data_IF_382953832645
#
_entry.id   IF_382953832645
#
_cell.length_a   1.000
_cell.length_b   1.000
_cell.length_c   1.000
_cell.angle_alpha   90.00
_cell.angle_beta   90.00
_cell.angle_gamma   90.00
#
_symmetry.space_group_name_H-M   'P 1'
#
loop_
_entity.id
_entity.type
_entity.pdbx_description
1 polymer ?
#
# COMPACT_ATOMS: atom_id res chain seq x y z
N UNK A 1 18.89 -26.88 24.93
CA UNK A 1 19.00 -25.48 24.33
C UNK A 1 19.95 -25.47 22.87
N UNK A 2 20.46 -26.11 22.89
CA UNK A 2 21.26 -25.52 21.23
C UNK A 2 20.48 -26.29 19.93
N UNK A 3 19.62 -27.72 20.24
CA UNK A 3 19.17 -28.16 18.99
C UNK A 3 17.44 -27.31 18.94
N UNK A 4 16.87 -26.86 20.09
CA UNK A 4 15.94 -25.85 19.86
C UNK A 4 16.38 -24.69 19.11
N UNK A 5 17.51 -23.77 18.95
CA UNK A 5 17.93 -22.91 18.65
C UNK A 5 18.12 -23.21 17.30
N UNK A 6 18.89 -24.27 17.09
CA UNK A 6 19.36 -24.28 15.50
C UNK A 6 18.11 -24.91 14.85
N UNK A 7 17.61 -25.38 15.49
CA UNK A 7 15.38 -25.56 15.04
C UNK A 7 15.06 -23.96 14.60
N UNK A 8 15.20 -22.97 15.33
CA UNK A 8 14.52 -21.34 14.98
C UNK A 8 15.42 -21.07 14.13
N UNK A 9 16.51 -21.19 14.41
CA UNK A 9 17.21 -20.27 12.97
C UNK A 9 17.33 -21.43 11.49
N UNK A 10 17.50 -22.33 11.91
CA UNK A 10 16.72 -23.28 10.28
C UNK A 10 15.58 -23.14 9.64
N UNK A 11 14.24 -22.81 10.89
CA UNK A 11 13.40 -22.57 10.18
C UNK A 11 12.99 -20.61 9.88
N UNK A 12 14.06 -19.86 10.32
CA UNK A 12 14.04 -18.11 9.98
C UNK A 12 14.64 -17.97 8.61
N UNK A 13 15.78 -19.43 8.15
CA UNK A 13 16.22 -19.46 7.28
C UNK A 13 15.25 -19.85 5.93
N UNK A 14 14.59 -20.51 6.44
CA UNK A 14 14.01 -21.59 5.32
C UNK A 14 12.81 -20.52 4.95
N UNK A 15 12.05 -19.72 5.98
CA UNK A 15 11.28 -18.38 5.48
C UNK A 15 11.58 -17.31 4.72
N UNK A 16 13.02 -17.10 4.54
CA UNK A 16 13.60 -16.13 3.73
C UNK A 16 14.14 -16.73 2.46
N UNK A 17 13.94 -17.92 2.42
CA UNK A 17 14.48 -18.29 1.17
C UNK A 17 13.87 -17.99 -0.32
N UNK A 18 12.21 -17.50 -0.34
CA UNK A 18 11.32 -17.23 -1.20
C UNK A 18 12.00 -15.25 -1.48
N UNK A 19 12.07 -14.91 -0.55
CA UNK A 19 12.68 -13.12 -0.48
C UNK A 19 14.14 -13.37 -1.35
N UNK A 20 15.39 -14.61 -0.83
CA UNK A 20 16.41 -14.37 -1.40
C UNK A 20 16.34 -14.66 -2.69
N UNK A 21 15.84 -15.36 -3.37
CA UNK A 21 15.35 -15.83 -4.91
C UNK A 21 14.77 -14.49 -5.61
N UNK A 22 13.69 -13.69 -4.55
CA UNK A 22 13.33 -12.56 -5.42
C UNK A 22 14.73 -11.17 -5.54
N UNK A 23 15.22 -11.27 -4.78
CA UNK A 23 16.23 -10.26 -5.14
C UNK A 23 17.49 -10.77 -5.91
N UNK A 24 17.44 -11.87 -5.89
CA UNK A 24 18.64 -12.92 -6.65
C UNK A 24 18.41 -12.76 -8.05
N UNK A 25 16.94 -12.92 -7.93
CA UNK A 25 16.15 -12.78 -9.45
C UNK A 25 16.67 -11.34 -9.97
N UNK A 26 16.16 -10.88 -9.29
CA UNK A 26 15.90 -8.81 -9.44
C UNK A 26 17.67 -8.54 -10.13
N UNK A 27 19.01 -9.10 -9.09
CA UNK A 27 20.20 -8.55 -9.46
C UNK A 27 20.64 -8.87 -10.73
N UNK A 28 20.22 -10.29 -10.92
CA UNK A 28 21.26 -10.99 -12.20
C UNK A 28 20.01 -10.89 -13.63
N UNK A 29 18.68 -9.86 -13.20
CA UNK A 29 17.71 -10.25 -14.21
C UNK A 29 18.37 -9.80 -15.66
N UNK A 30 19.18 -8.72 -15.66
CA UNK A 30 19.95 -8.45 -16.80
C UNK A 30 20.86 -9.40 -18.12
N UNK A 31 20.96 -10.80 -16.65
CA UNK A 31 22.20 -11.37 -17.42
C UNK A 31 21.39 -12.47 -17.71
N UNK A 32 20.12 -12.53 -17.76
CA UNK A 32 19.05 -13.48 -18.13
C UNK A 32 19.43 -13.50 -19.67
N UNK A 33 19.65 -15.04 -19.98
CA UNK A 33 19.35 -15.04 -21.86
C UNK A 33 18.26 -14.95 -22.11
N UNK A 34 18.04 -13.81 -23.19
CA UNK A 34 16.55 -14.06 -23.82
C UNK A 34 15.55 -15.11 -23.59
N UNK A 35 15.94 -16.18 -24.46
CA UNK A 35 15.19 -17.49 -24.67
C UNK A 35 14.25 -17.60 -23.43
N UNK A 36 15.16 -17.81 -22.08
CA UNK A 36 14.03 -18.11 -20.77
C UNK A 36 13.31 -17.23 -20.87
N UNK A 37 13.44 -15.62 -20.99
CA UNK A 37 12.75 -14.56 -20.82
C UNK A 37 11.10 -14.71 -21.59
N UNK A 38 11.45 -15.29 -23.11
CA UNK A 38 10.37 -15.58 -23.73
C UNK A 38 9.36 -17.01 -23.56
N UNK A 39 10.37 -17.76 -22.71
CA UNK A 39 9.91 -19.03 -22.26
C UNK A 39 8.73 -18.94 -21.38
N UNK A 40 9.48 -18.29 -20.39
CA UNK A 40 8.48 -17.27 -18.85
C UNK A 40 7.43 -16.36 -19.59
N UNK A 41 7.43 -15.62 -20.33
CA UNK A 41 6.48 -15.16 -21.47
C UNK A 41 5.09 -15.98 -21.69
N UNK A 42 5.63 -17.16 -22.50
CA UNK A 42 4.95 -18.32 -22.85
C UNK A 42 4.33 -19.53 -22.24
N UNK A 43 4.54 -19.72 -20.56
CA UNK A 43 4.17 -20.27 -19.73
C UNK A 43 2.69 -19.70 -18.79
N UNK A 44 3.25 -17.98 -18.48
CA UNK A 44 2.14 -17.15 -17.67
C UNK A 44 2.24 -16.32 -18.65
N UNK A 45 2.05 -15.90 -19.65
CA UNK A 45 1.06 -15.10 -20.36
C UNK A 45 1.58 -14.26 -20.36
N UNK A 46 2.76 -13.59 -19.75
CA UNK A 46 3.40 -12.21 -19.44
C UNK A 46 4.48 -11.58 -20.80
N UNK A 47 4.33 -10.46 -20.75
CA UNK A 47 5.19 -9.55 -21.65
C UNK A 47 6.23 -9.00 -21.10
N UNK A 48 7.15 -9.85 -20.35
CA UNK A 48 8.51 -9.47 -19.98
C UNK A 48 9.72 -8.98 -20.93
N UNK A 49 10.40 -7.91 -20.96
CA UNK A 49 11.57 -7.81 -22.10
C UNK A 49 12.52 -7.63 -20.69
N UNK A 50 13.60 -7.79 -21.53
CA UNK A 50 15.40 -7.41 -21.02
C UNK A 50 15.39 -5.91 -20.67
N UNK A 51 14.85 -5.38 -20.48
CA UNK A 51 15.16 -3.94 -19.65
C UNK A 51 15.17 -4.13 -18.11
N UNK A 52 16.43 -3.49 -17.36
CA UNK A 52 16.08 -3.35 -16.01
C UNK A 52 14.62 -3.04 -15.57
N UNK A 53 13.97 -2.32 -15.94
CA UNK A 53 12.64 -1.77 -15.25
C UNK A 53 11.93 -3.11 -15.22
N UNK A 54 11.76 -4.53 -16.38
CA UNK A 54 11.03 -5.49 -16.01
C UNK A 54 11.51 -6.64 -15.17
N UNK A 55 12.63 -6.48 -14.03
CA UNK A 55 13.53 -7.13 -13.73
C UNK A 55 12.50 -7.46 -12.23
N UNK A 56 11.50 -6.32 -11.94
CA UNK A 56 10.90 -6.20 -10.39
C UNK A 56 9.94 -6.76 -10.94
N UNK A 57 9.32 -7.10 -12.29
CA UNK A 57 7.97 -8.44 -12.38
C UNK A 57 8.50 -9.75 -12.21
N UNK A 58 9.53 -9.75 -12.96
CA UNK A 58 10.09 -11.38 -13.12
C UNK A 58 10.59 -11.70 -11.98
N UNK A 59 11.17 -11.08 -10.76
CA UNK A 59 11.52 -11.23 -9.61
C UNK A 59 10.40 -11.18 -8.75
N UNK A 60 9.37 -10.75 -9.02
CA UNK A 60 7.98 -11.09 -8.24
C UNK A 60 7.31 -12.34 -8.48
N UNK A 61 7.35 -12.72 -9.88
CA UNK A 61 7.18 -13.89 -10.65
C UNK A 61 7.60 -14.91 -9.34
N UNK A 62 9.29 -15.16 -9.26
CA UNK A 62 9.80 -15.86 -8.86
C UNK A 62 9.51 -15.74 -7.29
N UNK A 63 9.34 -14.62 -6.84
CA UNK A 63 8.60 -14.61 -5.55
C UNK A 63 7.56 -15.74 -5.16
N UNK A 64 6.43 -15.32 -6.10
CA UNK A 64 4.69 -16.14 -5.70
C UNK A 64 5.60 -17.85 -6.40
N UNK A 65 6.54 -18.27 -7.15
CA UNK A 65 6.44 -19.35 -7.60
C UNK A 65 6.78 -20.02 -6.12
N UNK A 66 8.04 -19.38 -6.18
CA UNK A 66 9.11 -19.88 -4.79
C UNK A 66 8.19 -19.86 -3.05
N UNK A 67 7.55 -18.78 -3.21
CA UNK A 67 6.73 -19.10 -1.50
C UNK A 67 5.51 -20.28 -1.51
N UNK A 68 5.03 -20.56 -2.78
CA UNK A 68 3.99 -21.35 -3.19
C UNK A 68 4.74 -22.76 -3.22
N UNK A 69 5.50 -22.89 -3.77
CA UNK A 69 6.57 -24.06 -3.16
C UNK A 69 6.74 -24.52 -1.99
N UNK A 70 7.70 -23.28 -1.28
CA UNK A 70 7.72 -23.56 0.18
C UNK A 70 6.44 -23.94 0.89
N UNK A 71 5.24 -23.09 1.03
CA UNK A 71 4.22 -23.47 1.60
C UNK A 71 3.52 -24.92 0.94
N UNK A 72 3.94 -25.10 -0.09
CA UNK A 72 3.12 -27.04 -0.54
C UNK A 72 4.39 -27.73 0.31
N UNK A 73 5.37 -27.41 0.68
CA UNK A 73 5.96 -28.36 0.96
C UNK A 73 5.93 -28.36 2.67
N UNK A 74 5.26 -26.93 3.21
CA UNK A 74 5.45 -26.91 4.64
C UNK A 74 3.83 -27.76 4.94
N UNK A 75 2.81 -27.32 3.76
CA UNK A 75 1.13 -28.05 3.62
C UNK A 75 1.53 -29.79 3.88
N UNK A 76 2.59 -30.31 3.07
CA UNK A 76 2.58 -31.95 2.72
C UNK A 76 3.44 -32.35 4.42
N UNK A 77 3.96 -31.50 5.10
CA UNK A 77 4.77 -31.66 6.32
C UNK A 77 3.85 -31.97 7.48
N UNK A 78 2.89 -31.07 7.38
CA UNK A 78 1.97 -30.27 8.39
C UNK A 78 2.65 -29.46 9.39
N UNK A 79 3.09 -28.68 8.95
CA UNK A 79 4.10 -27.75 9.65
C UNK A 79 3.38 -26.44 9.55
N UNK A 80 2.54 -26.35 8.72
CA UNK A 80 1.86 -24.98 8.02
C UNK A 80 0.81 -24.58 9.53
N UNK A 81 1.63 -22.95 9.70
CA UNK A 81 0.65 -22.14 10.55
C UNK A 81 -0.19 -21.28 9.68
N UNK A 82 -1.42 -21.01 10.43
CA UNK A 82 -1.80 -19.53 10.08
C UNK A 82 -1.29 -18.32 9.65
N UNK A 83 0.13 -17.75 9.99
CA UNK A 83 0.57 -17.37 9.26
C UNK A 83 1.41 -17.32 7.93
N UNK A 84 1.85 -18.66 7.59
CA UNK A 84 2.48 -19.04 6.23
C UNK A 84 0.60 -18.63 5.06
N UNK A 85 -0.36 -19.07 5.63
CA UNK A 85 -1.53 -18.73 5.02
C UNK A 85 -1.91 -17.20 4.27
N UNK A 86 -1.65 -16.59 5.06
CA UNK A 86 -1.73 -15.18 5.40
C UNK A 86 -0.79 -14.60 4.57
N UNK A 87 0.06 -14.79 4.82
CA UNK A 87 1.57 -14.53 3.75
C UNK A 87 1.64 -15.22 2.17
N UNK A 88 1.01 -16.02 2.18
CA UNK A 88 1.01 -17.02 0.40
C UNK A 88 -0.41 -15.83 -0.06
N UNK A 89 -1.94 -15.63 0.67
CA UNK A 89 -2.84 -14.82 0.04
C UNK A 89 -1.86 -13.53 -0.13
N UNK A 90 -1.19 -12.94 0.73
CA UNK A 90 -0.60 -11.86 0.32
C UNK A 90 0.39 -11.52 -0.06
N UNK A 91 1.04 -12.35 -0.61
CA UNK A 91 2.11 -12.59 -1.98
C UNK A 91 1.15 -12.84 -3.25
N UNK A 92 0.03 -13.65 -2.66
CA UNK A 92 -0.23 -14.06 -4.08
C UNK A 92 -1.15 -12.72 -4.48
N UNK A 93 -1.80 -11.89 -4.07
CA UNK A 93 -2.70 -11.07 -4.10
C UNK A 93 -1.39 -9.89 -4.98
N UNK A 94 -0.77 -9.32 -4.21
CA UNK A 94 0.36 -8.59 -4.57
C UNK A 94 1.41 -8.81 -5.63
N UNK A 95 1.18 -9.88 -6.00
CA UNK A 95 1.89 -10.65 -7.17
C UNK A 95 1.36 -10.52 -8.19
N UNK A 96 0.04 -11.05 -8.29
CA UNK A 96 -0.51 -10.80 -9.29
C UNK A 96 -1.05 -9.45 -9.79
N UNK A 97 -1.44 -8.95 -8.65
CA UNK A 97 -1.33 -7.51 -9.14
C UNK A 97 -0.24 -6.65 -9.67
N UNK A 98 0.96 -7.07 -9.52
CA UNK A 98 2.02 -6.36 -9.69
C UNK A 98 2.11 -6.98 -11.32
N UNK A 99 1.80 -8.38 -11.87
CA UNK A 99 2.12 -8.81 -12.98
C UNK A 99 0.78 -8.60 -14.14
N UNK A 100 -0.16 -8.76 -13.33
CA UNK A 100 -1.44 -8.05 -13.91
C UNK A 100 -1.46 -6.25 -15.01
N UNK A 101 -1.31 -5.63 -13.44
CA UNK A 101 -1.08 -4.48 -13.72
C UNK A 101 -0.44 -4.15 -14.92
N UNK A 102 1.20 -4.54 -14.00
CA UNK A 102 2.13 -3.85 -15.55
C UNK A 102 2.17 -2.40 -15.43
N UNK A 103 1.24 -1.46 -14.81
CA UNK A 103 0.65 -0.07 -15.90
C UNK A 103 1.33 1.02 -14.49
N UNK A 104 1.75 1.96 -14.83
CA UNK A 104 1.54 2.84 -13.56
C UNK A 104 0.51 3.84 -13.13
N UNK A 105 -0.34 3.17 -14.08
CA UNK A 105 -1.73 3.43 -13.61
C UNK A 105 -2.56 3.16 -12.07
N UNK A 106 -1.65 1.68 -11.90
CA UNK A 106 -1.55 1.37 -10.24
C UNK A 106 -1.38 2.10 -9.48
N UNK A 107 0.00 2.58 -10.15
CA UNK A 107 0.97 3.30 -8.74
C UNK A 107 0.16 4.76 -8.89
N UNK A 108 -0.55 5.57 -9.50
CA UNK A 108 -1.38 6.37 -9.51
C UNK A 108 -2.54 5.96 -8.87
N UNK A 109 -3.02 5.05 -8.42
CA UNK A 109 -4.19 5.13 -8.32
C UNK A 109 -4.60 5.14 -6.43
N UNK A 110 -3.00 4.12 -6.09
CA UNK A 110 -2.82 4.31 -4.64
C UNK A 110 -3.43 5.43 -3.75
N UNK A 111 -2.54 6.35 -4.28
CA UNK A 111 -3.24 8.04 -3.55
C UNK A 111 -4.82 7.82 -3.03
N UNK A 112 -5.08 7.78 -4.35
CA UNK A 112 -6.88 7.69 -4.25
C UNK A 112 -7.81 6.77 -2.96
N UNK A 113 -7.08 5.90 -3.40
CA UNK A 113 -7.67 4.71 -2.42
C UNK A 113 -7.26 4.80 -1.12
N UNK A 114 -6.15 5.29 -0.75
CA UNK A 114 -5.85 5.36 0.81
C UNK A 114 -6.99 7.06 1.28
N UNK A 115 -7.13 7.93 0.13
CA UNK A 115 -7.99 8.84 0.79
C UNK A 115 -8.94 9.18 0.83
N UNK A 116 -9.74 7.56 -0.24
CA UNK A 116 -11.35 7.32 0.19
C UNK A 116 -11.52 6.34 0.92
N UNK A 117 -10.51 5.67 1.38
CA UNK A 117 -10.35 5.08 2.86
C UNK A 117 -10.41 5.82 3.94
N UNK A 118 -9.83 6.69 4.36
CA UNK A 118 -9.74 7.79 5.01
C UNK A 118 -11.42 8.45 4.97
N UNK A 119 -11.78 8.91 4.10
CA UNK A 119 -13.04 9.54 4.14
C UNK A 119 -14.20 8.82 4.40
N UNK A 120 -14.34 7.81 4.19
CA UNK A 120 -15.44 6.41 4.67
C UNK A 120 -15.08 6.14 5.79
N UNK A 121 -13.80 5.96 6.11
CA UNK A 121 -13.31 5.86 7.79
C UNK A 121 -14.28 6.73 8.78
N UNK A 122 -14.00 8.59 8.35
CA UNK A 122 -14.74 9.09 9.08
C UNK A 122 -16.46 9.15 8.53
N UNK A 123 -16.81 8.89 7.64
CA UNK A 123 -18.09 8.79 7.32
C UNK A 123 -18.41 7.66 8.56
N UNK A 124 -18.27 6.52 8.43
CA UNK A 124 -18.54 5.70 9.54
C UNK A 124 -18.46 6.22 10.87
N UNK A 125 -17.21 6.81 11.54
CA UNK A 125 -17.19 7.21 12.43
C UNK A 125 -18.52 8.23 12.77
N UNK A 126 -18.79 8.94 12.14
CA UNK A 126 -20.10 10.07 12.13
C UNK A 126 -20.90 9.53 12.47
N UNK A 127 -21.55 8.46 11.39
CA UNK A 127 -22.50 7.47 11.87
C UNK A 127 -22.93 6.73 12.76
N UNK A 128 -21.59 6.13 13.12
CA UNK A 128 -21.87 4.14 13.83
C UNK A 128 -20.85 4.94 15.20
N UNK A 129 -19.84 6.49 15.07
CA UNK A 129 -19.27 6.07 16.50
C UNK A 129 -19.93 6.74 17.43
N UNK A 130 -19.74 6.44 18.82
CA UNK A 130 -20.22 6.82 19.88
C UNK A 130 -19.88 8.39 19.87
N UNK A 131 -18.68 9.40 19.54
CA UNK A 131 -18.37 10.00 19.48
C UNK A 131 -17.19 10.50 18.24
N UNK A 132 -17.12 11.89 17.50
CA UNK A 132 -16.73 12.31 16.55
C UNK A 132 -15.39 12.11 17.34
N UNK A 133 -14.54 11.39 16.37
CA UNK A 133 -13.19 11.18 15.81
C UNK A 133 -12.21 12.02 16.23
N UNK A 134 -12.14 13.52 15.78
CA UNK A 134 -11.67 14.72 15.80
C UNK A 134 -11.98 15.08 17.46
N UNK A 135 -12.91 14.90 17.57
CA UNK A 135 -13.65 15.65 18.95
C UNK A 135 -12.63 14.76 20.37
N UNK A 136 -12.78 13.31 20.21
CA UNK A 136 -12.02 12.40 20.80
C UNK A 136 -10.36 12.83 20.69
N UNK A 137 -9.92 13.27 20.23
CA UNK A 137 -8.25 13.78 19.44
C UNK A 137 -8.29 14.66 20.61
N UNK A 138 -8.79 15.95 20.29
CA UNK A 138 -8.79 17.09 20.97
C UNK A 138 -9.49 17.92 21.55
N UNK A 139 -10.37 17.10 21.99
CA UNK A 139 -11.47 17.64 23.40
C UNK A 139 -10.79 18.00 24.88
N UNK A 140 -9.25 17.43 25.13
CA UNK A 140 -8.69 17.85 26.68
C UNK A 140 -8.04 18.73 26.42
N UNK A 141 -7.90 19.48 24.87
CA UNK A 141 -6.98 20.93 24.38
C UNK A 141 -7.88 22.13 24.01
N UNK A 142 -9.08 21.51 23.53
CA UNK A 142 -10.35 22.43 22.93
C UNK A 142 -11.78 22.13 23.34
N UNK A 143 -12.31 23.42 23.85
CA UNK A 143 -13.38 23.60 24.22
C UNK A 143 -14.49 24.03 22.75
N UNK A 144 -15.29 23.07 22.02
CA UNK A 144 -16.07 23.60 20.96
C UNK A 144 -17.66 22.89 21.41
N UNK A 145 -18.25 23.22 21.10
CA UNK A 145 -20.07 23.07 21.01
C UNK A 145 -20.22 21.83 20.39
N UNK A 146 -21.15 20.95 20.42
CA UNK A 146 -20.94 19.52 19.63
C UNK A 146 -21.35 19.53 17.88
N UNK A 147 -21.95 20.86 17.48
CA UNK A 147 -22.63 21.21 15.98
C UNK A 147 -20.78 21.66 15.51
N UNK A 148 -20.24 22.36 16.11
CA UNK A 148 -18.65 22.86 15.69
C UNK A 148 -17.68 21.52 15.41
N UNK A 149 -17.78 20.73 16.57
CA UNK A 149 -17.14 19.52 15.79
C UNK A 149 -17.56 18.68 14.67
N UNK A 150 -19.16 18.63 14.47
CA UNK A 150 -19.31 17.83 13.55
C UNK A 150 -18.90 18.49 12.27
N UNK A 151 -19.09 19.94 12.59
CA UNK A 151 -18.69 20.71 10.89
C UNK A 151 -16.80 20.14 10.89
N UNK A 152 -16.45 20.25 11.72
CA UNK A 152 -14.88 19.72 11.47
C UNK A 152 -14.83 18.27 11.19
N UNK A 153 -15.67 17.36 11.76
CA UNK A 153 -15.09 16.04 11.52
C UNK A 153 -16.01 16.18 9.23
N UNK A 154 -17.13 17.01 9.02
CA UNK A 154 -17.27 16.91 7.93
C UNK A 154 -15.89 17.31 6.95
N UNK A 155 -15.51 18.88 7.32
CA UNK A 155 -14.60 18.95 6.64
C UNK A 155 -13.30 18.20 6.30
N UNK A 156 -12.61 17.19 7.42
CA UNK A 156 -12.07 16.08 6.96
C UNK A 156 -12.59 14.88 5.92
N UNK A 157 -13.82 14.81 5.66
CA UNK A 157 -14.50 14.00 4.91
C UNK A 157 -14.30 14.86 3.31
N UNK A 158 -14.57 15.84 3.03
CA UNK A 158 -14.88 16.77 1.95
C UNK A 158 -13.34 17.04 1.64
N UNK A 159 -12.24 17.20 2.61
CA UNK A 159 -10.67 17.50 1.80
C UNK A 159 -10.06 15.84 1.78
N UNK A 160 -10.44 14.98 2.05
CA UNK A 160 -10.41 13.29 1.71
C UNK A 160 -10.86 13.42 0.55
N UNK A 161 -12.19 13.40 0.29
CA UNK A 161 -12.96 13.02 -0.89
C UNK A 161 -12.09 14.01 -2.08
N UNK A 162 -11.87 14.97 -1.67
CA UNK A 162 -11.44 15.77 -2.88
C UNK A 162 -9.74 15.58 -3.14
N UNK A 163 -9.16 15.48 -2.56
CA UNK A 163 -7.72 14.65 -2.40
C UNK A 163 -7.59 13.65 -3.61
N UNK A 164 -8.57 12.64 -3.11
CA UNK A 164 -8.65 11.67 -3.62
C UNK A 164 -9.70 11.71 -5.55
N UNK A 165 -9.82 12.72 -5.69
CA UNK A 165 -10.66 12.99 -6.90
C UNK A 165 -9.35 13.74 -7.81
N UNK A 166 -8.79 14.58 -7.35
CA UNK A 166 -7.98 15.60 -7.57
C UNK A 166 -6.39 14.75 -7.83
N UNK A 167 -6.73 13.59 -6.77
CA UNK A 167 -4.94 12.61 -7.83
C UNK A 167 -5.32 12.17 -8.95
N UNK A 168 -6.67 11.42 -9.09
CA UNK A 168 -7.37 10.57 -10.53
C UNK A 168 -7.09 11.96 -11.60
N UNK A 169 -7.47 12.84 -11.17
CA UNK A 169 -7.45 13.97 -12.44
C UNK A 169 -6.26 14.18 -13.13
N UNK A 170 -5.27 14.10 -11.76
CA UNK A 170 -3.52 14.64 -12.32
C UNK A 170 -3.50 13.41 -12.93
N UNK A 171 -3.84 12.15 -12.36
CA UNK A 171 -2.95 10.74 -13.02
C UNK A 171 -3.41 10.39 -14.25
N UNK A 172 -4.23 11.19 -14.44
CA UNK A 172 -4.80 10.75 -15.92
C UNK A 172 -4.47 11.60 -16.82
N UNK A 173 -4.54 12.72 -16.60
CA UNK A 173 -4.36 13.84 -18.13
C UNK A 173 -3.25 14.08 -17.63
N UNK A 174 -2.08 14.29 -16.75
CA UNK A 174 -0.54 14.32 -17.19
C UNK A 174 0.51 13.53 -17.35
N UNK A 175 2.05 13.86 -17.15
CA UNK A 175 2.81 12.89 -16.99
C UNK A 175 3.26 12.26 -16.19
N UNK A 176 3.89 11.18 -16.05
CA UNK A 176 4.53 10.53 -14.65
C UNK A 176 5.51 11.48 -13.38
N UNK A 177 5.84 12.11 -14.52
CA UNK A 177 7.15 13.27 -13.83
C UNK A 177 6.07 14.13 -13.14
N UNK A 178 4.93 14.73 -13.51
CA UNK A 178 3.60 16.20 -13.39
C UNK A 178 3.44 15.26 -12.30
N UNK A 179 2.81 13.94 -12.58
CA UNK A 179 1.46 13.81 -11.25
C UNK A 179 2.74 13.09 -9.77
N UNK A 180 3.94 12.72 -10.28
CA UNK A 180 4.93 12.31 -9.37
C UNK A 180 5.40 13.53 -8.65
N UNK A 181 5.65 15.02 -8.87
CA UNK A 181 5.92 16.37 -8.07
C UNK A 181 4.64 16.74 -7.98
N UNK A 182 3.36 17.05 -8.37
CA UNK A 182 2.06 17.37 -7.85
C UNK A 182 2.04 16.45 -6.95
N UNK A 183 2.02 14.73 -6.67
CA UNK A 183 1.77 13.84 -5.54
C UNK A 183 2.57 14.88 -4.31
N UNK A 184 3.69 15.19 -4.48
CA UNK A 184 4.87 15.46 -3.05
C UNK A 184 3.97 17.09 -2.91
N UNK A 185 4.31 17.92 -3.87
CA UNK A 185 4.22 18.57 -3.25
C UNK A 185 2.89 19.72 -3.07
N UNK A 186 2.11 19.17 -4.31
CA UNK A 186 0.44 19.83 -3.80
C UNK A 186 -0.22 18.86 -3.03
N UNK A 187 -0.39 17.50 -3.26
CA UNK A 187 -1.33 16.76 -2.21
C UNK A 187 -0.25 16.21 -0.91
N UNK A 188 1.14 16.47 -0.83
CA UNK A 188 1.61 15.55 0.18
C UNK A 188 1.54 16.76 1.12
N UNK A 189 1.99 18.21 0.36
CA UNK A 189 2.69 19.41 1.56
C UNK A 189 1.72 20.13 1.84
N UNK A 190 1.42 21.65 0.48
CA UNK A 190 0.65 21.96 0.43
C UNK A 190 -0.71 21.82 0.66
N UNK A 191 -1.62 21.21 0.63
CA UNK A 191 -3.01 21.11 0.39
C UNK A 191 -3.41 20.57 2.17
N UNK A 192 -2.87 19.83 2.55
CA UNK A 192 -2.56 19.43 4.13
C UNK A 192 -2.32 20.32 4.97
N UNK A 193 -1.11 21.31 4.72
CA UNK A 193 -0.66 22.26 5.39
C UNK A 193 -1.71 23.25 5.19
N UNK A 194 -2.26 24.02 4.50
CA UNK A 194 -3.59 24.42 3.75
C UNK A 194 -4.62 24.29 5.22
N UNK A 195 -4.81 23.16 4.91
CA UNK A 195 -6.32 22.57 5.57
C UNK A 195 -6.24 23.02 6.88
N UNK A 196 -4.91 22.10 7.43
CA UNK A 196 -4.49 22.48 9.08
C UNK A 196 -4.71 23.68 9.06
N UNK A 197 -4.03 24.82 8.86
CA UNK A 197 -4.18 26.06 9.35
C UNK A 197 -5.59 26.71 9.05
N UNK A 198 -6.55 26.69 7.97
CA UNK A 198 -7.96 26.28 7.81
C UNK A 198 -8.80 26.32 9.23
N UNK A 199 -8.27 24.62 9.83
CA UNK A 199 -9.15 24.47 11.30
C UNK A 199 -8.93 24.84 12.10
N UNK A 200 -7.56 25.39 12.13
CA UNK A 200 -6.66 26.28 13.67
C UNK A 200 -7.51 27.28 13.43
N UNK A 201 -7.62 28.12 12.31
CA UNK A 201 -8.14 29.36 12.63
C UNK A 201 -9.72 29.30 13.11
N UNK A 202 -10.21 28.12 12.35
CA UNK A 202 -11.38 27.81 12.55
C UNK A 202 -11.79 27.56 13.69
N UNK A 203 -11.10 26.50 14.58
CA UNK A 203 -11.09 26.51 16.06
C UNK A 203 -10.94 27.50 16.50
N UNK A 204 -9.55 28.55 16.73
CA UNK A 204 -9.35 29.34 17.35
C UNK A 204 -10.49 30.66 17.66
N UNK A 205 -11.43 30.59 16.17
CA UNK A 205 -12.80 31.90 16.45
C UNK A 205 -13.69 31.24 17.14
N UNK A 206 -13.97 29.64 17.72
CA UNK A 206 -14.65 28.91 17.54
C UNK A 206 -15.33 28.82 19.04
N UNK A 207 -13.67 28.49 19.51
CA UNK A 207 -13.39 27.94 20.88
C UNK A 207 -13.60 28.98 21.91
N UNK A 208 -14.50 28.25 22.86
CA UNK A 208 -14.96 29.42 24.14
C UNK A 208 -13.70 29.60 25.05
N UNK A 209 -13.53 30.81 25.71
CA UNK A 209 -12.35 30.86 26.43
C UNK A 209 -12.84 30.35 27.83
#
# INVERSE_FOLDING_TARGET
MFLIFLGFILKAFIDFIPVFFFFLSYIFYTDIPISYINDVNNIFGISLNSNKSNGIYFATLVLMITYSVQFLALFITSNVKKIHYITLFIILIAGFSTLYFKNPYFIKIKPSIVYWGFAIFFILNNIFGKENIIKKLLQEQIILDDKKWSLLSNSWIVFFILCGFLNLYVANFYSEVKWVEFKFYILGIILPVVFIILNGVYIGFNTKK
#
